data_IF_237598423977
#
_entry.id   IF_237598423977
#
_cell.length_a   1.000
_cell.length_b   1.000
_cell.length_c   1.000
_cell.angle_alpha   90.00
_cell.angle_beta   90.00
_cell.angle_gamma   90.00
#
_symmetry.space_group_name_H-M   'P 1'
#
loop_
_entity.id
_entity.type
_entity.pdbx_description
1 polymer ?
#
# COMPACT_ATOMS: atom_id res chain seq x y z
N UNK A 1 1.72 -28.56 -9.76
CA UNK A 1 2.85 -27.07 -9.01
C UNK A 1 2.94 -26.80 -10.23
N UNK A 2 1.95 -26.10 -11.17
CA UNK A 2 2.00 -25.54 -12.45
C UNK A 2 1.14 -24.70 -12.40
N UNK A 3 0.72 -23.64 -10.96
CA UNK A 3 -0.37 -22.92 -11.16
C UNK A 3 0.10 -21.60 -10.10
N UNK A 4 1.31 -22.00 -9.29
CA UNK A 4 1.58 -20.26 -8.15
C UNK A 4 2.21 -19.08 -9.37
N UNK A 5 2.55 -19.66 -10.36
CA UNK A 5 3.61 -18.29 -11.22
C UNK A 5 2.39 -17.69 -12.02
N UNK A 6 1.41 -18.04 -12.32
CA UNK A 6 0.27 -17.54 -13.17
C UNK A 6 -0.31 -16.49 -12.26
N UNK A 7 -0.44 -16.41 -11.39
CA UNK A 7 -1.47 -15.58 -10.55
C UNK A 7 -0.23 -14.18 -9.44
N UNK A 8 0.91 -14.56 -9.36
CA UNK A 8 1.58 -13.85 -8.47
C UNK A 8 1.56 -12.68 -8.86
N UNK A 9 1.76 -12.07 -10.11
CA UNK A 9 1.14 -10.56 -10.34
C UNK A 9 0.06 -10.18 -10.14
N UNK A 10 -1.24 -10.96 -9.97
CA UNK A 10 -2.40 -10.55 -9.02
C UNK A 10 -2.23 -10.43 -7.83
N UNK A 11 -1.63 -11.38 -7.04
CA UNK A 11 -2.18 -11.30 -5.38
C UNK A 11 -0.36 -10.31 -5.12
N UNK A 12 -0.06 -10.22 -5.77
CA UNK A 12 1.17 -9.08 -5.46
C UNK A 12 0.35 -7.56 -5.02
N UNK A 13 -0.43 -7.53 -6.46
CA UNK A 13 -0.96 -6.61 -6.71
C UNK A 13 -2.83 -5.75 -5.63
N UNK A 14 -3.31 -7.63 -5.11
CA UNK A 14 -3.91 -7.44 -4.24
C UNK A 14 -3.67 -7.46 -2.66
N UNK A 15 -2.38 -7.94 -2.25
CA UNK A 15 -1.70 -7.78 -0.66
C UNK A 15 -1.42 -5.81 -1.26
N UNK A 16 -0.68 -5.19 -2.61
CA UNK A 16 -0.63 -4.20 -2.49
C UNK A 16 -1.78 -2.94 -2.40
N UNK A 17 -2.95 -3.52 -2.82
CA UNK A 17 -4.13 -2.91 -2.76
C UNK A 17 -4.62 -2.81 -1.39
N UNK A 18 -4.65 -3.87 -0.33
CA UNK A 18 -4.95 -3.78 0.63
C UNK A 18 -4.37 -3.58 1.94
N UNK A 19 -3.12 -2.87 1.30
CA UNK A 19 -2.02 -1.89 2.05
C UNK A 19 -2.40 -0.52 1.63
N UNK A 20 -2.63 -0.23 0.90
CA UNK A 20 -2.88 1.03 -0.08
C UNK A 20 -4.36 1.46 0.87
N UNK A 21 -5.82 0.39 1.16
CA UNK A 21 -6.88 0.70 1.54
C UNK A 21 -6.26 1.19 3.20
N UNK A 22 -5.36 0.01 3.64
CA UNK A 22 -5.56 0.49 5.25
C UNK A 22 -4.79 2.00 5.57
N UNK A 23 -3.53 2.40 4.27
CA UNK A 23 -3.09 3.36 4.43
C UNK A 23 -4.49 4.58 4.27
N UNK A 24 -5.31 4.60 3.16
CA UNK A 24 -6.41 5.46 3.26
C UNK A 24 -7.24 5.51 4.30
N UNK A 25 -7.62 4.44 5.36
CA UNK A 25 -8.23 4.20 6.57
C UNK A 25 -7.28 5.34 7.44
N UNK A 26 -6.23 5.47 7.78
CA UNK A 26 -5.46 5.64 8.52
C UNK A 26 -5.47 7.49 8.75
N UNK A 27 -5.24 8.04 6.99
CA UNK A 27 -5.50 9.27 6.42
C UNK A 27 -6.91 9.56 6.76
N UNK A 28 -7.96 9.36 6.83
CA UNK A 28 -9.42 9.70 7.19
C UNK A 28 -9.47 9.43 8.92
N UNK A 29 -8.66 8.48 9.75
CA UNK A 29 -8.45 8.50 10.78
C UNK A 29 -7.82 9.74 11.30
N UNK A 30 -6.69 10.16 10.72
CA UNK A 30 -6.28 11.27 11.26
C UNK A 30 -7.11 12.42 11.01
N UNK A 31 -7.94 12.52 9.89
CA UNK A 31 -8.58 13.58 9.08
C UNK A 31 -9.51 14.05 10.41
N UNK A 32 -10.51 13.05 10.71
CA UNK A 32 -11.17 12.26 12.04
C UNK A 32 -10.51 12.96 13.46
N UNK A 33 -9.57 13.08 13.49
CA UNK A 33 -8.86 13.69 14.62
C UNK A 33 -8.28 14.85 14.96
N UNK A 34 -7.96 15.67 13.39
CA UNK A 34 -7.20 17.06 14.07
C UNK A 34 -7.80 17.76 14.91
N UNK A 35 -9.25 17.57 15.38
CA UNK A 35 -9.55 18.11 16.48
C UNK A 35 -9.24 17.63 18.08
N UNK A 36 -8.69 16.73 18.20
CA UNK A 36 -8.94 15.73 18.69
C UNK A 36 -7.33 16.20 19.60
N UNK A 37 -6.88 16.99 20.70
CA UNK A 37 -6.19 17.16 21.77
C UNK A 37 -5.29 15.46 21.74
N UNK A 38 -3.81 15.94 21.41
CA UNK A 38 -3.19 14.90 22.22
C UNK A 38 -2.67 13.98 20.98
N UNK A 39 -3.74 14.08 20.02
CA UNK A 39 -3.73 12.95 19.21
C UNK A 39 -2.42 13.04 17.79
N UNK A 40 -1.86 11.94 17.42
CA UNK A 40 -0.31 11.44 17.08
C UNK A 40 -0.80 11.31 15.55
N UNK A 41 -0.50 11.63 14.55
CA UNK A 41 -0.93 11.29 13.41
C UNK A 41 -0.22 9.88 12.94
N UNK A 42 -1.15 9.06 12.37
CA UNK A 42 -0.42 7.64 11.79
C UNK A 42 -0.27 7.53 10.58
N UNK A 43 1.03 6.82 9.81
CA UNK A 43 1.00 6.61 8.29
C UNK A 43 1.63 5.09 8.53
N UNK A 44 1.35 4.79 6.98
CA UNK A 44 2.20 3.64 6.63
C UNK A 44 2.93 3.87 5.54
N UNK A 45 4.55 3.07 5.60
CA UNK A 45 5.16 2.83 4.84
C UNK A 45 5.75 2.10 4.06
N UNK A 46 4.05 2.84 2.51
CA UNK A 46 4.57 1.85 1.80
C UNK A 46 5.42 1.36 0.84
N UNK A 47 6.57 2.45 0.43
CA UNK A 47 7.31 2.49 -0.64
C UNK A 47 8.01 1.85 -0.04
N UNK A 48 8.73 1.49 1.38
CA UNK A 48 9.90 0.54 1.62
C UNK A 48 9.43 -0.62 1.80
N UNK A 49 7.96 -0.95 2.10
CA UNK A 49 7.30 -2.53 2.37
C UNK A 49 7.42 -3.12 1.04
N UNK A 50 7.17 -2.48 -0.58
CA UNK A 50 6.64 -2.83 -1.56
C UNK A 50 8.44 -2.96 -2.16
N UNK A 51 9.44 -1.99 -1.61
CA UNK A 51 10.44 -2.19 -2.29
C UNK A 51 11.47 -3.32 -1.78
N UNK A 52 10.82 -3.63 -0.10
CA UNK A 52 11.49 -4.92 0.37
C UNK A 52 11.18 -5.95 -0.27
N UNK A 53 9.55 -6.27 -0.55
CA UNK A 53 9.23 -7.79 -0.76
C UNK A 53 9.36 -7.71 -2.27
N UNK A 54 9.66 -6.57 -3.58
CA UNK A 54 10.63 -6.08 -4.59
C UNK A 54 12.18 -6.68 -5.00
N UNK A 55 12.52 -5.77 -4.01
CA UNK A 55 14.22 -5.65 -4.03
C UNK A 55 14.84 -7.21 -3.07
N UNK A 56 14.27 -7.50 -1.82
CA UNK A 56 14.64 -8.49 -0.79
C UNK A 56 14.64 -10.09 -1.53
N UNK A 57 13.79 -9.91 -2.53
CA UNK A 57 13.98 -10.91 -3.67
C UNK A 57 15.39 -10.80 -4.49
N UNK A 58 16.44 -11.60 -4.32
CA UNK A 58 17.64 -11.40 -5.01
C UNK A 58 17.42 -12.32 -6.66
N UNK A 59 16.32 -11.87 -7.39
CA UNK A 59 15.82 -12.51 -8.56
C UNK A 59 16.29 -11.60 -9.38
N UNK A 60 16.91 -12.81 -10.70
CA UNK A 60 17.24 -11.46 -12.21
C UNK A 60 16.09 -10.91 -13.20
N UNK A 61 14.89 -10.94 -12.45
CA UNK A 61 14.07 -10.68 -13.31
C UNK A 61 12.32 -10.98 -12.28
N UNK A 62 11.93 -9.76 -12.58
CA UNK A 62 10.28 -9.20 -11.93
C UNK A 62 9.25 -10.47 -11.74
N UNK A 63 9.18 -11.04 -12.84
CA UNK A 63 8.37 -12.26 -12.49
C UNK A 63 9.02 -13.39 -11.59
N UNK A 64 9.75 -13.31 -11.43
CA UNK A 64 10.40 -14.51 -10.27
C UNK A 64 10.21 -13.61 -8.84
N UNK A 65 10.92 -12.58 -8.93
CA UNK A 65 10.60 -11.61 -7.52
C UNK A 65 9.16 -11.68 -7.05
N UNK A 66 8.15 -11.71 -8.11
CA UNK A 66 6.44 -11.85 -7.98
C UNK A 66 6.28 -13.31 -7.16
N UNK A 67 6.58 -14.47 -8.13
CA UNK A 67 6.22 -15.77 -8.00
C UNK A 67 6.34 -16.12 -6.20
N UNK A 68 7.94 -15.87 -6.10
CA UNK A 68 8.51 -16.28 -4.68
C UNK A 68 7.52 -15.54 -3.84
N UNK A 69 7.00 -13.97 -3.60
CA UNK A 69 6.22 -13.49 -2.59
C UNK A 69 5.33 -14.31 -2.80
N UNK A 70 4.99 -14.84 -3.99
CA UNK A 70 3.39 -15.66 -3.65
C UNK A 70 3.57 -16.99 -2.80
N UNK A 71 4.58 -17.71 -3.27
CA UNK A 71 5.13 -18.88 -2.83
C UNK A 71 4.83 -19.13 -1.03
N UNK A 72 5.45 -17.93 -0.64
CA UNK A 72 5.74 -18.12 0.72
C UNK A 72 4.84 -17.35 1.21
N UNK A 73 3.52 -17.35 0.65
CA UNK A 73 2.00 -16.42 1.40
C UNK A 73 2.54 -15.38 2.42
N UNK A 74 3.53 -14.49 2.22
CA UNK A 74 3.69 -13.26 2.48
C UNK A 74 2.48 -12.38 2.21
N UNK A 75 1.81 -12.23 3.14
CA UNK A 75 0.84 -10.75 3.66
C UNK A 75 1.80 -9.69 3.51
N UNK A 76 1.73 -8.76 2.96
CA UNK A 76 2.42 -7.59 2.35
C UNK A 76 1.83 -6.68 4.21
N UNK A 77 2.04 -6.43 4.92
CA UNK A 77 1.81 -5.72 6.03
C UNK A 77 2.39 -4.31 6.05
N UNK A 78 1.56 -3.44 5.94
CA UNK A 78 1.73 -1.88 6.11
C UNK A 78 2.49 -1.77 7.74
N UNK A 79 4.03 -1.08 7.43
CA UNK A 79 4.36 -0.83 9.04
C UNK A 79 3.60 0.68 9.36
N UNK A 80 2.96 0.33 10.00
CA UNK A 80 2.05 1.82 10.86
C UNK A 80 3.90 2.66 11.92
N UNK A 81 3.59 3.78 11.58
CA UNK A 81 4.53 4.45 12.34
C UNK A 81 3.86 5.97 12.65
N UNK A 82 3.79 5.85 13.81
CA UNK A 82 3.18 7.29 14.50
C UNK A 82 4.58 8.58 13.98
N UNK A 83 4.17 9.74 12.82
CA UNK A 83 4.77 10.43 12.82
C UNK A 83 5.08 11.62 13.79
N UNK A 84 6.13 11.64 14.37
CA UNK A 84 6.84 12.85 14.85
C UNK A 84 6.06 12.76 16.33
N UNK A 85 6.04 11.66 16.72
CA UNK A 85 5.92 11.18 17.81
C UNK A 85 5.98 12.00 19.36
N UNK A 86 7.21 12.59 19.29
CA UNK A 86 7.60 13.82 20.22
C UNK A 86 7.72 15.46 19.99
N UNK A 87 6.87 15.48 18.81
CA UNK A 87 6.87 17.23 18.51
C UNK A 87 5.68 17.72 17.97
N UNK A 88 4.92 18.40 19.00
CA UNK A 88 4.00 18.91 19.32
C UNK A 88 3.83 20.53 18.16
N UNK A 89 3.81 20.56 17.31
CA UNK A 89 3.52 22.02 16.33
C UNK A 89 2.47 22.86 17.42
N UNK A 90 1.34 22.32 17.59
CA UNK A 90 0.35 22.87 17.94
C UNK A 90 0.49 23.40 19.39
N UNK A 91 -0.34 24.17 20.17
CA UNK A 91 -0.47 24.08 21.77
C UNK A 91 -1.08 23.05 22.41
N UNK A 92 -1.78 22.35 21.79
CA UNK A 92 -2.93 21.64 21.87
C UNK A 92 -2.17 20.37 22.05
N UNK A 93 -0.43 20.15 21.54
CA UNK A 93 -0.36 18.64 21.79
C UNK A 93 -0.10 17.98 20.37
N UNK A 94 -1.64 18.40 19.51
CA UNK A 94 -1.74 17.72 17.97
C UNK A 94 -0.73 17.77 17.05
N UNK A 95 -0.71 16.78 16.14
CA UNK A 95 0.54 17.21 14.92
C UNK A 95 -0.20 16.84 13.66
N UNK A 96 -1.49 16.45 13.85
CA UNK A 96 -2.39 16.88 12.26
C UNK A 96 -2.14 17.77 11.66
N UNK A 97 -2.11 17.73 10.84
CA UNK A 97 -2.55 19.14 9.50
C UNK A 97 -3.65 18.65 8.63
N UNK A 98 -4.73 19.12 8.65
CA UNK A 98 -5.86 19.02 7.68
C UNK A 98 -4.88 19.01 6.16
N UNK A 99 -4.48 20.53 5.52
CA UNK A 99 -4.30 20.43 4.43
C UNK A 99 -3.27 19.13 3.64
N UNK A 100 -2.41 19.00 4.80
CA UNK A 100 -1.31 18.03 4.05
C UNK A 100 -2.27 16.41 4.12
N UNK A 101 -3.04 15.99 5.25
CA UNK A 101 -4.01 14.87 5.03
C UNK A 101 -5.19 14.93 3.97
N UNK A 102 -5.42 15.85 3.35
CA UNK A 102 -6.18 16.16 2.12
C UNK A 102 -5.37 15.91 1.02
N UNK A 103 -3.93 16.41 0.44
CA UNK A 103 -3.16 16.15 -0.66
C UNK A 103 -3.10 14.68 -0.37
N UNK A 104 -2.39 13.91 1.14
CA UNK A 104 -1.81 12.53 1.13
C UNK A 104 -3.26 11.49 0.72
N UNK A 105 -4.23 12.24 1.08
CA UNK A 105 -5.79 11.16 0.62
C UNK A 105 -5.88 11.55 -0.93
N UNK A 106 -5.71 12.32 -1.48
CA UNK A 106 -5.67 12.43 -3.00
C UNK A 106 -4.36 11.61 -3.89
N UNK A 107 -3.14 11.73 -3.51
CA UNK A 107 -2.23 11.01 -3.50
C UNK A 107 -2.70 9.33 -3.71
N UNK A 108 -3.12 8.99 -2.17
CA UNK A 108 -3.60 7.77 -2.49
C UNK A 108 -4.83 7.04 -2.91
N UNK A 109 -5.55 8.18 -3.10
CA UNK A 109 -6.87 7.54 -3.88
C UNK A 109 -6.38 7.35 -5.63
N UNK A 110 -5.39 8.35 -6.24
CA UNK A 110 -4.46 8.15 -7.03
C UNK A 110 -4.01 6.80 -7.41
N UNK A 111 -3.31 6.51 -6.27
CA UNK A 111 -2.19 4.93 -6.20
C UNK A 111 -3.39 3.97 -5.79
N UNK A 112 -4.46 3.84 -5.54
CA UNK A 112 -5.18 3.09 -5.50
C UNK A 112 -5.95 2.49 -6.65
N UNK A 113 -6.62 3.81 -6.82
CA UNK A 113 -7.35 3.26 -8.74
C UNK A 113 -5.65 2.97 -9.83
N UNK A 114 -4.69 3.66 -9.70
CA UNK A 114 -4.00 2.28 -10.87
C UNK A 114 -3.48 1.60 -10.19
N UNK A 115 -3.23 1.09 -8.90
CA UNK A 115 -3.55 -0.77 -8.71
C UNK A 115 -4.82 -1.32 -9.29
N UNK A 116 -5.96 -0.59 -9.18
CA UNK A 116 -7.07 -1.28 -9.65
C UNK A 116 -7.25 -1.49 -10.88
N UNK A 117 -6.54 -0.45 -11.70
CA UNK A 117 -6.41 -0.55 -13.02
C UNK A 117 -5.60 -1.44 -14.04
N UNK A 118 -4.14 -1.43 -13.04
CA UNK A 118 -3.43 -2.50 -13.29
C UNK A 118 -3.86 -3.97 -13.18
N UNK A 119 -4.17 -4.52 -11.95
CA UNK A 119 -5.03 -5.97 -11.88
C UNK A 119 -6.19 -5.84 -12.94
N UNK A 120 -6.89 -4.87 -13.24
CA UNK A 120 -7.96 -5.34 -14.07
C UNK A 120 -7.34 -5.38 -15.67
N UNK A 121 -6.60 -4.71 -15.81
CA UNK A 121 -5.24 -4.81 -16.84
C UNK A 121 -4.56 -6.63 -17.46
N UNK A 122 -3.99 -7.16 -15.89
CA UNK A 122 -3.84 -8.62 -15.81
C UNK A 122 -4.61 -9.46 -16.14
N UNK A 123 -6.05 -9.18 -15.42
CA UNK A 123 -6.96 -10.32 -16.12
C UNK A 123 -7.26 -10.02 -17.61
N UNK A 124 -7.10 -8.67 -18.33
CA UNK A 124 -7.40 -8.94 -19.69
C UNK A 124 -6.68 -9.13 -19.94
N UNK A 125 -5.25 -9.52 -19.95
CA UNK A 125 -4.15 -10.38 -20.28
C UNK A 125 -4.42 -12.06 -20.37
N UNK A 126 -5.00 -12.18 -19.36
CA UNK A 126 -5.56 -13.64 -19.30
C UNK A 126 -6.62 -14.13 -19.88
N UNK A 127 -7.37 -12.73 -20.14
CA UNK A 127 -8.69 -13.40 -21.02
C UNK A 127 -8.45 -13.47 -22.32
N UNK A 128 -7.43 -12.47 -22.86
CA UNK A 128 -6.64 -12.62 -24.30
C UNK A 128 -6.33 -13.77 -24.68
N UNK A 129 -5.35 -14.37 -23.43
CA UNK A 129 -4.71 -15.54 -23.84
C UNK A 129 -5.32 -16.95 -23.91
N UNK A 130 -6.89 -16.74 -22.97
CA UNK A 130 -7.74 -17.91 -22.98
C UNK A 130 -8.71 -17.80 -24.08
N UNK A 131 -9.23 -16.58 -24.48
CA UNK A 131 -10.34 -16.27 -26.05
C UNK A 131 -9.89 -16.72 -27.19
N UNK A 132 -8.95 -17.67 -27.31
CA UNK A 132 -8.05 -18.37 -28.57
C UNK A 132 -8.25 -19.42 -28.34
#
# INVERSE_FOLDING_TARGET
MITSDAFGFINALDNTADVSWQRQTLILNNMANDDTPGYKRQDIEFESVLRKELLDVHETSLERAVNKLDDDGHKVEGIEYTDYGHYSYRLDGNNVDMDTENVELASETLRYQALMTSTTNEFNRFKSVISK
#
